data_IF_873182831527
#
_entry.id   IF_873182831527
#
_cell.length_a   1.000
_cell.length_b   1.000
_cell.length_c   1.000
_cell.angle_alpha   90.00
_cell.angle_beta   90.00
_cell.angle_gamma   90.00
#
_symmetry.space_group_name_H-M   'P 1'
#
loop_
_entity.id
_entity.type
_entity.pdbx_description
1 polymer ?
#
# COMPACT_ATOMS: atom_id res chain seq x y z
N UNK A 1 -23.27 -10.79 -25.64
CA UNK A 1 -23.86 -11.64 -23.86
C UNK A 1 -22.32 -11.17 -23.46
N UNK A 2 -22.37 -10.76 -22.26
CA UNK A 2 -20.97 -10.71 -21.44
C UNK A 2 -21.17 -11.82 -20.35
N UNK A 3 -19.71 -12.65 -20.85
CA UNK A 3 -19.46 -14.12 -20.42
C UNK A 3 -19.34 -13.76 -18.82
N UNK A 4 -20.48 -14.50 -18.26
CA UNK A 4 -20.46 -14.53 -16.58
C UNK A 4 -19.62 -15.43 -16.33
N UNK A 5 -18.36 -14.92 -15.83
CA UNK A 5 -17.17 -15.40 -14.71
C UNK A 5 -17.52 -15.74 -13.30
N UNK A 6 -17.19 -17.11 -13.47
CA UNK A 6 -17.80 -17.64 -12.15
C UNK A 6 -17.07 -16.78 -10.48
N UNK A 7 -17.84 -16.88 -9.42
CA UNK A 7 -17.28 -16.41 -8.42
C UNK A 7 -16.21 -17.70 -7.69
N UNK A 8 -15.13 -17.06 -7.35
CA UNK A 8 -14.39 -17.92 -6.51
C UNK A 8 -14.78 -17.68 -4.94
N UNK A 9 -14.28 -18.57 -4.09
CA UNK A 9 -14.43 -18.66 -2.60
C UNK A 9 -12.96 -18.10 -2.08
N UNK A 10 -12.78 -16.91 -1.45
CA UNK A 10 -11.60 -16.70 -0.72
C UNK A 10 -11.44 -15.76 0.48
N UNK A 11 -10.27 -15.72 1.13
CA UNK A 11 -10.81 -15.04 2.28
C UNK A 11 -10.86 -13.54 2.29
N UNK A 12 -10.93 -12.79 3.29
CA UNK A 12 -10.92 -11.39 2.85
C UNK A 12 -9.63 -10.84 2.90
N UNK A 13 -8.43 -11.80 3.58
CA UNK A 13 -7.19 -11.47 3.83
C UNK A 13 -6.89 -11.53 2.58
N UNK A 14 -7.14 -12.14 1.60
CA UNK A 14 -6.53 -12.79 -0.40
C UNK A 14 -7.10 -11.35 -0.52
N UNK A 15 -7.91 -10.73 -0.38
CA UNK A 15 -8.44 -10.07 -1.34
C UNK A 15 -7.78 -8.45 -0.89
N UNK A 16 -7.34 -8.59 0.25
CA UNK A 16 -6.38 -7.10 0.71
C UNK A 16 -5.26 -6.97 0.21
N UNK A 17 -4.73 -8.67 0.23
CA UNK A 17 -3.25 -8.89 0.03
C UNK A 17 -2.63 -8.83 -1.44
N UNK A 18 -4.14 -8.91 -2.17
CA UNK A 18 -3.99 -9.33 -3.72
C UNK A 18 -3.69 -7.74 -4.55
N UNK A 19 -2.89 -8.13 -5.66
CA UNK A 19 -2.99 -7.19 -6.46
C UNK A 19 -4.25 -6.67 -7.30
N UNK A 20 -4.36 -5.98 -7.31
CA UNK A 20 -6.35 -5.56 -8.08
C UNK A 20 -5.25 -4.81 -9.59
N UNK A 21 -6.04 -5.78 -10.71
CA UNK A 21 -5.70 -5.24 -11.84
C UNK A 21 -7.01 -4.87 -13.05
N UNK A 22 -7.26 -3.82 -13.25
CA UNK A 22 -8.25 -2.83 -14.59
C UNK A 22 -7.79 -3.47 -15.74
N UNK A 23 -9.02 -4.73 -16.20
CA UNK A 23 -9.12 -4.73 -17.84
C UNK A 23 -8.30 -3.47 -18.99
N UNK A 24 -7.53 -3.80 -19.52
CA UNK A 24 -7.17 -2.62 -20.59
C UNK A 24 -8.36 -2.31 -21.71
N UNK A 25 -9.44 -3.18 -21.85
CA UNK A 25 -11.03 -2.56 -22.44
C UNK A 25 -12.11 -2.65 -22.07
N UNK A 26 -12.54 -2.01 -22.98
CA UNK A 26 -14.07 -1.69 -22.15
C UNK A 26 -14.79 -3.18 -21.91
N UNK A 27 -14.38 -4.17 -22.11
CA UNK A 27 -15.23 -5.16 -22.54
C UNK A 27 -14.39 -6.63 -21.50
N UNK A 28 -13.36 -6.09 -20.87
CA UNK A 28 -12.40 -6.81 -20.51
C UNK A 28 -12.73 -6.48 -18.64
N UNK A 29 -12.67 -7.81 -18.04
CA UNK A 29 -13.43 -7.77 -16.79
C UNK A 29 -12.00 -7.89 -15.50
N UNK A 30 -12.05 -6.44 -14.71
CA UNK A 30 -11.34 -6.49 -13.70
C UNK A 30 -11.03 -7.93 -13.02
N UNK A 31 -10.19 -8.24 -12.29
CA UNK A 31 -9.73 -9.25 -11.57
C UNK A 31 -8.66 -8.92 -10.33
N UNK A 32 -8.71 -9.34 -9.39
CA UNK A 32 -7.56 -9.81 -8.35
C UNK A 32 -6.35 -10.81 -8.97
N UNK A 33 -5.22 -10.43 -8.66
CA UNK A 33 -4.34 -11.41 -8.49
C UNK A 33 -3.53 -11.74 -6.98
N UNK A 34 -3.90 -12.51 -6.61
CA UNK A 34 -3.75 -13.41 -5.13
C UNK A 34 -1.77 -13.32 -4.73
N UNK A 35 -1.41 -13.53 -3.87
CA UNK A 35 -0.19 -13.79 -3.63
C UNK A 35 0.61 -15.24 -4.25
N UNK A 36 -0.30 -16.21 -4.21
CA UNK A 36 -0.11 -17.32 -4.46
C UNK A 36 -0.77 -17.27 -6.11
N UNK A 37 -0.49 -16.44 -7.40
CA UNK A 37 -0.72 -16.15 -8.49
C UNK A 37 -2.26 -16.82 -8.78
N UNK A 38 -3.15 -16.34 -7.93
CA UNK A 38 -4.74 -17.19 -8.29
C UNK A 38 -5.53 -15.85 -9.17
N UNK A 39 -5.76 -16.06 -10.00
CA UNK A 39 -6.81 -14.86 -10.88
C UNK A 39 -7.78 -15.00 -10.09
N UNK A 40 -8.91 -14.14 -9.69
CA UNK A 40 -10.40 -13.84 -8.99
C UNK A 40 -10.90 -12.94 -9.49
N UNK A 41 -11.95 -12.77 -10.41
CA UNK A 41 -13.03 -11.79 -11.12
C UNK A 41 -14.04 -11.72 -9.79
N UNK A 42 -14.57 -12.35 -9.40
CA UNK A 42 -15.56 -12.50 -8.55
C UNK A 42 -15.62 -12.79 -7.20
N UNK A 43 -15.62 -12.45 -6.14
CA UNK A 43 -15.35 -13.49 -4.61
C UNK A 43 -16.95 -13.68 -4.03
N UNK A 44 -16.38 -14.72 -3.51
CA UNK A 44 -17.48 -15.38 -3.01
C UNK A 44 -17.18 -15.26 -1.31
N UNK A 45 -18.00 -14.67 -0.52
CA UNK A 45 -17.37 -14.44 0.95
C UNK A 45 -18.58 -14.80 1.79
N UNK A 46 -18.22 -15.53 2.73
CA UNK A 46 -19.55 -15.69 4.22
C UNK A 46 -18.61 -14.74 5.53
N UNK A 47 -19.55 -14.08 5.82
CA UNK A 47 -18.64 -13.17 6.65
C UNK A 47 -19.97 -12.35 7.56
N UNK A 48 -19.42 -11.71 9.17
CA UNK A 48 -20.18 -10.96 9.91
C UNK A 48 -20.07 -9.63 9.49
N UNK A 49 -21.90 -8.97 9.44
CA UNK A 49 -21.51 -7.74 9.16
C UNK A 49 -21.44 -6.72 10.15
N UNK A 50 -20.45 -6.20 10.68
CA UNK A 50 -19.38 -5.57 11.82
C UNK A 50 -20.24 -4.75 12.59
N UNK A 51 -20.78 -3.69 10.83
CA UNK A 51 -21.56 -2.14 11.23
C UNK A 51 -22.62 -1.67 11.21
N UNK A 52 -23.27 -1.32 10.98
CA UNK A 52 -24.41 -0.39 10.47
C UNK A 52 -24.34 -0.40 9.60
N UNK A 53 -25.52 -0.60 8.23
CA UNK A 53 -25.46 -0.56 7.00
C UNK A 53 -25.62 1.12 6.69
N UNK A 54 -25.19 1.69 6.16
CA UNK A 54 -25.40 2.94 5.65
C UNK A 54 -25.34 3.05 4.11
N UNK A 55 -26.86 3.78 3.92
CA UNK A 55 -27.32 4.30 2.74
C UNK A 55 -27.45 6.02 2.47
N UNK A 56 -27.03 6.39 1.23
CA UNK A 56 -27.15 8.11 1.36
C UNK A 56 -28.98 7.97 0.68
N UNK A 57 -28.93 9.62 1.48
CA UNK A 57 -30.84 9.37 1.19
C UNK A 57 -31.33 9.54 -0.12
N UNK A 58 -30.26 10.15 -1.10
CA UNK A 58 -30.72 9.56 -2.17
C UNK A 58 -30.67 8.06 -3.33
N UNK A 59 -30.83 7.13 -2.38
CA UNK A 59 -30.37 5.84 -2.59
C UNK A 59 -29.25 5.79 -4.21
N UNK A 60 -28.46 6.57 -4.07
CA UNK A 60 -27.57 6.45 -5.00
C UNK A 60 -26.57 5.48 -4.95
N UNK A 61 -26.25 5.53 -3.21
CA UNK A 61 -25.20 4.99 -2.59
C UNK A 61 -25.29 3.85 -1.01
N UNK A 62 -24.68 2.77 -1.41
CA UNK A 62 -24.60 2.38 0.41
C UNK A 62 -24.12 1.55 0.29
N UNK A 63 -23.11 1.36 1.65
CA UNK A 63 -21.98 1.05 2.40
C UNK A 63 -22.08 0.22 3.52
N UNK A 64 -21.56 -1.40 3.80
CA UNK A 64 -21.33 -2.05 4.67
C UNK A 64 -20.11 -2.63 5.26
N UNK A 65 -19.72 -3.17 5.92
CA UNK A 65 -18.49 -3.53 6.20
C UNK A 65 -19.07 -4.96 7.22
N UNK A 66 -18.06 -5.66 6.13
CA UNK A 66 -17.64 -7.54 6.26
C UNK A 66 -17.04 -8.27 7.43
N UNK A 67 -16.46 -9.13 8.04
CA UNK A 67 -15.27 -9.41 8.67
C UNK A 67 -15.86 -10.73 8.64
N UNK A 68 -14.58 -11.63 8.37
CA UNK A 68 -14.73 -12.90 7.71
C UNK A 68 -13.67 -13.57 8.89
N UNK A 69 -12.96 -13.38 9.80
CA UNK A 69 -11.62 -13.69 11.04
C UNK A 69 -10.62 -13.48 10.41
N UNK A 70 -10.50 -13.46 9.18
CA UNK A 70 -9.08 -12.75 8.47
C UNK A 70 -8.96 -11.26 8.16
N UNK A 71 -9.57 -11.11 7.59
CA UNK A 71 -10.17 -9.21 7.51
C UNK A 71 -11.11 -8.62 7.47
N UNK A 72 -11.63 -7.63 7.73
CA UNK A 72 -12.44 -6.53 7.26
C UNK A 72 -12.56 -6.07 6.16
N UNK A 73 -13.55 -5.64 5.42
CA UNK A 73 -13.65 -5.38 4.22
C UNK A 73 -14.78 -4.38 4.01
N UNK A 74 -14.53 -3.31 3.01
CA UNK A 74 -16.11 -2.24 2.80
C UNK A 74 -16.88 -3.40 1.21
N UNK A 75 -17.66 -3.27 1.59
CA UNK A 75 -18.91 -3.41 0.89
C UNK A 75 -19.64 -2.38 0.67
N UNK A 76 -19.88 -2.21 -0.44
CA UNK A 76 -20.65 -0.85 -1.54
C UNK A 76 -21.40 -1.37 -3.04
N UNK A 77 -22.81 -1.03 -2.33
CA UNK A 77 -24.14 -1.07 -3.51
C UNK A 77 -24.16 0.20 -4.17
N UNK A 78 -24.13 0.15 -5.65
CA UNK A 78 -24.59 1.55 -6.47
C UNK A 78 -26.25 1.25 -7.06
N UNK A 79 -26.81 2.33 -7.04
CA UNK A 79 -28.14 2.25 -7.34
C UNK A 79 -29.16 1.21 -7.33
N UNK A 80 -29.24 0.30 -8.13
CA UNK A 80 -30.18 -0.76 -7.75
C UNK A 80 -29.29 -1.52 -7.09
N UNK A 81 -28.47 -2.10 -6.78
CA UNK A 81 -27.31 -2.40 -6.06
C UNK A 81 -27.17 -2.26 -4.11
N UNK A 82 -27.90 -1.00 -4.02
CA UNK A 82 -28.20 -0.56 -2.44
C UNK A 82 -29.46 -1.30 -1.95
N UNK A 83 -30.04 -1.94 -2.83
CA UNK A 83 -31.07 -2.70 -1.79
C UNK A 83 -30.93 -4.16 -1.33
N UNK A 84 -29.51 -4.32 -1.63
CA UNK A 84 -28.57 -5.81 -1.42
C UNK A 84 -28.31 -5.10 0.70
N UNK A 85 -27.72 -3.93 0.70
CA UNK A 85 -27.47 -3.40 1.64
C UNK A 85 -28.84 -3.33 2.76
N UNK A 86 -29.89 -3.12 2.16
CA UNK A 86 -31.08 -2.61 3.22
C UNK A 86 -31.43 -4.42 3.56
N UNK A 87 -30.63 -5.39 3.02
CA UNK A 87 -30.98 -6.61 3.66
C UNK A 87 -30.64 -7.14 4.67
N UNK A 88 -29.39 -6.87 4.78
CA UNK A 88 -28.80 -6.79 6.28
C UNK A 88 -28.71 -5.82 7.79
N UNK A 89 -28.34 -6.43 8.24
CA UNK A 89 -27.92 -5.62 9.85
C UNK A 89 -26.75 -6.01 10.19
N UNK A 90 -26.24 -4.95 11.60
CA UNK A 90 -25.44 -5.07 11.69
C UNK A 90 -25.49 -6.52 12.78
N UNK A 91 -24.31 -7.76 13.53
CA UNK A 91 -24.64 -8.91 13.87
C UNK A 91 -25.20 -10.33 12.44
N UNK A 92 -25.46 -9.52 11.22
CA UNK A 92 -26.20 -10.71 10.39
C UNK A 92 -24.62 -11.04 10.27
N UNK A 93 -24.68 -12.82 9.75
CA UNK A 93 -23.68 -13.63 8.95
C UNK A 93 -24.48 -13.65 7.94
N UNK A 94 -23.80 -13.28 6.98
CA UNK A 94 -23.81 -12.87 5.42
C UNK A 94 -22.85 -13.94 4.56
N UNK A 95 -24.10 -14.41 3.56
CA UNK A 95 -22.80 -14.70 2.29
C UNK A 95 -23.23 -13.83 1.09
N UNK A 96 -21.50 -13.13 0.69
CA UNK A 96 -21.91 -12.12 -0.25
C UNK A 96 -21.45 -12.88 -1.36
N UNK A 97 -21.51 -12.08 -2.75
CA UNK A 97 -21.22 -12.24 -3.90
C UNK A 97 -20.72 -11.01 -4.39
N UNK A 98 -19.78 -10.55 -4.97
CA UNK A 98 -19.29 -9.07 -5.66
C UNK A 98 -17.76 -9.51 -6.69
N UNK A 99 -17.44 -8.30 -6.78
CA UNK A 99 -16.34 -7.56 -7.51
C UNK A 99 -15.39 -6.89 -6.82
N UNK A 100 -14.22 -7.37 -7.13
CA UNK A 100 -13.16 -6.61 -6.20
C UNK A 100 -13.02 -5.43 -6.71
N UNK A 101 -13.15 -4.06 -6.19
CA UNK A 101 -12.47 -2.64 -6.71
C UNK A 101 -11.68 -2.36 -5.88
N UNK A 102 -11.11 -1.04 -7.02
CA UNK A 102 -9.73 -0.39 -5.78
C UNK A 102 -10.01 1.23 -6.37
N UNK A 103 -9.76 1.80 -4.77
CA UNK A 103 -10.11 3.22 -5.16
C UNK A 103 -9.14 3.89 -4.38
N UNK A 104 -7.90 4.95 -4.64
CA UNK A 104 -6.79 4.83 -3.72
C UNK A 104 -6.13 4.08 -2.54
N UNK A 105 -6.01 2.90 -4.03
CA UNK A 105 -5.20 1.54 -2.80
C UNK A 105 -5.91 1.17 -1.98
N UNK A 106 -6.98 1.29 -1.50
CA UNK A 106 -8.32 0.64 -0.72
C UNK A 106 -8.76 -0.13 -1.40
N UNK A 107 -9.23 -1.28 -1.34
CA UNK A 107 -9.56 -2.35 -1.78
C UNK A 107 -11.07 -2.85 -1.18
N UNK A 108 -12.34 -2.85 -2.05
CA UNK A 108 -13.78 -2.59 -2.00
C UNK A 108 -14.26 -3.75 -3.07
N UNK A 109 -15.30 -4.22 -1.94
CA UNK A 109 -16.23 -5.36 -3.24
C UNK A 109 -17.31 -4.56 -3.37
N UNK A 110 -17.43 -4.00 -4.67
CA UNK A 110 -19.30 -4.12 -5.34
C UNK A 110 -20.03 -5.28 -5.27
N UNK A 111 -21.07 -5.55 -4.34
CA UNK A 111 -21.85 -6.23 -4.01
C UNK A 111 -22.82 -6.58 -5.59
N UNK A 112 -23.07 -8.08 -5.52
CA UNK A 112 -23.64 -8.12 -7.02
C UNK A 112 -24.59 -8.91 -6.38
N UNK A 113 -25.13 -9.81 -5.11
CA UNK A 113 -25.54 -10.50 -4.38
C UNK A 113 -25.41 -10.57 -2.66
N UNK A 114 -26.47 -10.54 -2.02
CA UNK A 114 -25.65 -11.00 -0.62
C UNK A 114 -27.01 -11.38 0.41
N UNK A 115 -27.00 -12.37 0.68
CA UNK A 115 -28.42 -13.26 1.78
C UNK A 115 -27.67 -13.98 3.07
N UNK A 116 -28.73 -13.63 4.08
CA UNK A 116 -28.45 -13.68 5.00
C UNK A 116 -28.25 -15.59 5.67
N UNK A 117 -27.34 -16.18 6.33
CA UNK A 117 -27.39 -17.28 6.03
C UNK A 117 -27.20 -17.94 7.90
N UNK A 118 -27.17 -19.24 8.00
CA UNK A 118 -26.98 -20.10 9.21
C UNK A 118 -25.40 -20.15 9.16
N UNK A 119 -24.85 -20.44 10.62
CA UNK A 119 -23.47 -20.35 10.99
C UNK A 119 -22.88 -21.52 10.27
N UNK A 120 -23.36 -22.47 9.90
CA UNK A 120 -23.07 -23.75 9.73
C UNK A 120 -22.55 -23.59 8.04
N UNK A 121 -23.04 -22.09 7.50
CA UNK A 121 -22.07 -21.70 5.72
C UNK A 121 -21.48 -21.38 6.37
N UNK A 122 -20.89 -20.47 6.85
CA UNK A 122 -19.44 -20.21 7.84
C UNK A 122 -18.15 -21.13 7.99
N UNK A 123 -18.92 -22.43 8.04
CA UNK A 123 -17.91 -23.69 8.55
C UNK A 123 -17.76 -24.44 7.07
N UNK A 124 -18.88 -24.37 6.52
CA UNK A 124 -18.46 -24.96 4.86
C UNK A 124 -17.66 -23.92 3.96
N UNK A 125 -17.95 -22.81 4.06
CA UNK A 125 -17.14 -21.98 3.21
C UNK A 125 -15.63 -21.77 3.90
N UNK A 126 -15.50 -21.69 5.29
CA UNK A 126 -14.20 -22.20 5.18
C UNK A 126 -13.57 -23.47 4.94
N UNK A 127 -14.01 -24.16 4.95
CA UNK A 127 -13.74 -26.08 4.88
C UNK A 127 -13.62 -25.83 3.16
N UNK A 128 -14.60 -25.58 2.34
CA UNK A 128 -14.00 -25.37 0.57
C UNK A 128 -13.13 -24.07 0.35
N UNK A 129 -12.94 -23.13 0.77
CA UNK A 129 -12.35 -22.42 0.95
C UNK A 129 -10.54 -22.82 0.72
N UNK A 130 -10.67 -23.54 1.87
CA UNK A 130 -9.10 -23.82 2.77
C UNK A 130 -8.78 -25.21 1.72
N UNK A 131 -9.98 -25.96 1.29
CA UNK A 131 -9.30 -27.54 0.36
C UNK A 131 -8.81 -26.49 -0.83
N UNK A 132 -9.23 -25.79 -1.28
CA UNK A 132 -9.29 -25.53 -2.74
C UNK A 132 -8.27 -24.06 -2.89
N UNK A 133 -7.80 -23.46 -1.86
CA UNK A 133 -6.62 -22.82 -1.94
C UNK A 133 -5.44 -24.04 -1.12
N UNK A 134 -5.59 -24.69 -0.38
CA UNK A 134 -4.67 -25.71 -0.48
C UNK A 134 -4.04 -26.46 -1.78
N UNK A 135 -5.25 -26.75 -2.78
CA UNK A 135 -5.05 -27.47 -4.29
C UNK A 135 -4.35 -26.26 -4.60
N UNK A 136 -4.73 -24.93 -4.43
CA UNK A 136 -4.13 -24.25 -5.50
C UNK A 136 -2.70 -23.67 -5.22
N UNK A 137 -2.33 -23.49 -4.07
CA UNK A 137 -0.87 -23.09 -3.69
C UNK A 137 -0.33 -24.69 -4.10
N UNK A 138 -0.54 -25.76 -3.94
CA UNK A 138 0.58 -26.92 -4.31
C UNK A 138 0.85 -27.27 -5.86
N UNK A 139 -0.23 -26.72 -6.56
CA UNK A 139 0.07 -26.24 -8.08
C UNK A 139 0.66 -25.18 -8.21
N UNK A 140 0.56 -23.75 -7.91
CA UNK A 140 0.93 -22.41 -7.88
C UNK A 140 2.70 -22.53 -7.05
N UNK A 141 2.83 -23.38 -6.37
CA UNK A 141 4.36 -23.67 -6.03
C UNK A 141 5.40 -24.39 -7.11
N UNK A 142 4.82 -25.42 -7.91
CA UNK A 142 5.45 -25.76 -8.89
C UNK A 142 5.32 -25.22 -10.25
N UNK A 143 4.35 -24.33 -10.81
CA UNK A 143 4.45 -23.45 -11.29
C UNK A 143 5.57 -22.14 -10.71
N UNK A 144 5.69 -21.81 -9.93
CA UNK A 144 6.48 -20.66 -9.87
C UNK A 144 8.24 -21.59 -10.25
N UNK A 145 8.54 -22.33 -9.77
CA UNK A 145 9.87 -23.21 -9.77
C UNK A 145 10.12 -23.43 -11.19
N UNK A 146 8.74 -23.29 -12.10
CA UNK A 146 9.06 -23.78 -13.57
C UNK A 146 9.15 -21.96 -14.09
N UNK A 147 8.50 -21.10 -13.72
CA UNK A 147 8.52 -20.19 -14.06
C UNK A 147 10.16 -19.10 -13.67
N UNK A 148 10.76 -19.45 -12.65
CA UNK A 148 12.00 -18.91 -11.88
C UNK A 148 13.10 -19.63 -12.69
N UNK A 149 12.73 -21.17 -12.98
CA UNK A 149 13.54 -21.83 -14.22
C UNK A 149 13.89 -21.15 -15.24
N UNK A 150 12.65 -21.39 -16.03
CA UNK A 150 12.89 -21.23 -17.54
C UNK A 150 12.11 -19.71 -18.20
N UNK A 151 11.70 -19.23 -17.14
CA UNK A 151 10.55 -17.99 -17.60
C UNK A 151 9.34 -18.60 -18.27
N UNK A 152 8.42 -17.26 -19.08
CA UNK A 152 7.68 -17.68 -20.17
C UNK A 152 8.14 -18.35 -21.72
N UNK A 153 8.83 -19.67 -21.68
CA UNK A 153 9.39 -20.16 -22.76
C UNK A 153 8.49 -21.64 -23.06
N UNK A 154 8.30 -21.51 -24.65
CA UNK A 154 7.93 -22.92 -24.97
C UNK A 154 7.95 -23.96 -24.12
N UNK A 155 9.59 -24.46 -23.91
CA UNK A 155 10.03 -25.11 -22.80
C UNK A 155 9.30 -25.50 -21.55
N UNK A 156 8.77 -24.16 -20.94
CA UNK A 156 8.31 -23.93 -19.74
C UNK A 156 6.56 -24.88 -19.70
N UNK A 157 6.49 -24.23 -20.51
CA UNK A 157 4.42 -24.41 -21.04
C UNK A 157 4.08 -25.59 -21.25
N UNK A 158 5.34 -26.36 -21.88
CA UNK A 158 5.34 -27.74 -21.97
C UNK A 158 5.90 -28.97 -20.72
N UNK A 159 6.04 -28.49 -20.19
CA UNK A 159 6.79 -29.11 -18.37
C UNK A 159 5.57 -28.91 -17.59
N UNK A 160 4.97 -27.33 -17.78
CA UNK A 160 3.89 -27.20 -17.11
C UNK A 160 2.51 -28.13 -17.53
N UNK A 161 2.42 -28.63 -18.72
CA UNK A 161 1.21 -29.14 -19.52
C UNK A 161 1.70 -30.87 -18.41
N UNK A 162 3.10 -31.37 -18.85
CA UNK A 162 3.28 -32.57 -18.29
C UNK A 162 3.13 -32.87 -16.87
N UNK A 163 3.55 -31.86 -16.09
CA UNK A 163 2.78 -31.92 -14.72
C UNK A 163 1.41 -31.28 -14.28
N UNK A 164 0.86 -31.17 -15.31
CA UNK A 164 -0.58 -30.61 -15.18
C UNK A 164 -0.87 -29.75 -14.10
N UNK A 165 -0.42 -28.42 -14.88
CA UNK A 165 -0.13 -27.10 -14.49
C UNK A 165 -1.10 -26.57 -15.40
N UNK A 166 -1.97 -25.45 -15.52
CA UNK A 166 -2.32 -24.80 -16.12
C UNK A 166 -1.54 -23.82 -17.04
N UNK A 167 -0.98 -23.46 -18.55
CA UNK A 167 -0.50 -22.49 -18.89
C UNK A 167 -0.61 -20.89 -18.49
N UNK A 168 -2.22 -21.00 -18.26
CA UNK A 168 -2.46 -19.48 -18.20
C UNK A 168 -1.96 -19.55 -16.36
N UNK A 169 -2.19 -20.16 -15.88
CA UNK A 169 -0.71 -19.97 -14.17
C UNK A 169 0.39 -19.05 -14.19
N UNK A 170 1.46 -19.59 -15.38
CA UNK A 170 2.14 -19.33 -15.83
C UNK A 170 2.26 -17.79 -16.35
N UNK A 171 1.01 -17.72 -17.22
CA UNK A 171 0.99 -16.10 -17.29
C UNK A 171 1.02 -15.24 -16.08
N UNK A 172 -0.26 -15.34 -15.22
CA UNK A 172 -0.64 -15.15 -14.27
C UNK A 172 0.93 -14.69 -13.34
N UNK A 173 1.59 -15.92 -13.15
CA UNK A 173 2.83 -15.20 -12.49
C UNK A 173 3.49 -14.42 -12.97
N UNK A 174 3.92 -14.74 -14.46
CA UNK A 174 4.60 -13.41 -15.14
C UNK A 174 3.67 -11.83 -14.89
N UNK A 175 2.49 -11.91 -15.03
CA UNK A 175 1.56 -10.37 -14.62
C UNK A 175 1.84 -10.60 -13.10
N UNK A 176 1.90 -11.03 -12.06
CA UNK A 176 2.37 -10.76 -11.24
C UNK A 176 3.28 -10.25 -10.62
N UNK A 177 4.57 -10.84 -10.74
CA UNK A 177 5.98 -10.07 -10.90
C UNK A 177 6.35 -8.92 -11.33
N UNK A 178 5.46 -8.78 -12.88
CA UNK A 178 5.70 -7.23 -13.15
C UNK A 178 4.81 -6.40 -12.54
N UNK A 179 3.17 -6.18 -12.04
CA UNK A 179 3.16 -5.72 -10.78
C UNK A 179 3.67 -5.53 -9.72
N UNK A 180 4.33 -6.28 -9.24
CA UNK A 180 5.35 -6.64 -7.97
C UNK A 180 6.55 -5.59 -8.19
N UNK A 181 7.31 -5.56 -9.43
CA UNK A 181 8.12 -4.96 -9.78
C UNK A 181 8.06 -3.57 -9.68
N UNK A 182 6.86 -3.11 -10.74
CA UNK A 182 6.27 -1.99 -10.67
C UNK A 182 5.79 -0.99 -9.35
N UNK A 183 5.22 -1.80 -8.28
CA UNK A 183 5.17 -1.23 -6.80
C UNK A 183 6.62 -0.60 -6.41
N UNK A 184 7.82 -1.71 -6.27
CA UNK A 184 8.53 -1.39 -5.78
C UNK A 184 9.19 -0.91 -6.43
N UNK A 185 9.40 -0.17 -7.49
CA UNK A 185 10.06 0.71 -8.54
C UNK A 185 9.00 1.99 -7.79
N UNK A 186 7.83 2.18 -7.63
CA UNK A 186 7.62 3.26 -6.75
C UNK A 186 7.44 3.04 -5.86
N UNK A 187 7.67 2.44 -4.73
CA UNK A 187 8.19 2.96 -3.77
C UNK A 187 9.32 3.25 -3.29
N UNK A 188 10.07 2.80 -4.34
CA UNK A 188 12.00 3.12 -4.07
C UNK A 188 11.75 4.38 -4.19
N UNK A 189 11.38 5.28 -5.23
CA UNK A 189 11.20 6.16 -5.87
C UNK A 189 10.70 7.39 -4.81
N UNK A 190 9.44 7.01 -4.30
CA UNK A 190 8.79 7.77 -3.48
C UNK A 190 9.78 7.49 -2.09
N UNK A 191 10.57 7.07 -1.66
CA UNK A 191 11.56 6.81 -1.06
C UNK A 191 12.32 8.21 -0.97
N UNK A 192 13.16 7.79 -2.36
CA UNK A 192 13.87 8.77 -3.17
C UNK A 192 13.22 10.36 -2.80
N UNK A 193 12.61 10.72 -3.36
CA UNK A 193 11.90 11.76 -3.13
C UNK A 193 11.69 12.54 -1.84
N UNK A 194 10.99 11.79 -0.94
CA UNK A 194 10.71 11.97 0.17
C UNK A 194 12.59 12.36 1.10
N UNK A 195 13.60 11.57 0.68
CA UNK A 195 15.33 11.92 1.54
C UNK A 195 15.85 13.26 0.70
N UNK A 196 15.24 13.55 -0.80
CA UNK A 196 15.45 14.73 -1.47
C UNK A 196 14.95 16.36 -0.56
N UNK A 197 13.53 15.84 -0.34
CA UNK A 197 12.91 16.68 0.16
C UNK A 197 13.27 17.32 1.90
N UNK A 198 14.12 16.04 2.89
CA UNK A 198 14.58 16.05 3.78
C UNK A 198 15.88 16.81 3.79
N UNK A 199 16.59 16.58 3.11
CA UNK A 199 17.95 17.11 2.49
C UNK A 199 18.01 18.57 2.30
N UNK A 200 17.06 18.88 1.54
CA UNK A 200 16.67 19.99 1.18
C UNK A 200 16.36 21.09 2.42
N UNK A 201 15.09 20.91 3.00
CA UNK A 201 14.65 21.39 4.14
C UNK A 201 15.85 21.58 5.23
N UNK A 202 17.07 20.08 5.53
CA UNK A 202 18.02 20.62 6.77
C UNK A 202 18.75 21.63 6.34
N UNK A 203 19.38 21.16 4.93
CA UNK A 203 20.22 22.69 4.26
C UNK A 203 19.77 24.09 3.93
N UNK A 204 18.23 24.00 3.84
CA UNK A 204 17.85 25.51 4.29
C UNK A 204 17.65 26.18 5.35
N UNK A 205 17.38 24.95 6.29
CA UNK A 205 17.57 25.50 7.86
C UNK A 205 19.25 25.81 8.31
N UNK A 206 19.98 24.86 7.96
CA UNK A 206 21.53 25.28 8.09
C UNK A 206 22.12 26.51 7.44
N UNK A 207 21.41 26.92 6.06
CA UNK A 207 21.90 27.95 5.89
C UNK A 207 21.27 29.11 6.26
N UNK A 208 19.87 29.26 7.16
CA UNK A 208 19.78 30.33 7.59
C UNK A 208 19.90 30.59 9.05
N UNK A 209 20.41 29.37 9.57
CA UNK A 209 21.39 29.40 11.12
C UNK A 209 23.11 29.93 10.64
N UNK A 210 23.20 29.57 9.81
CA UNK A 210 24.87 30.07 8.93
C UNK A 210 24.95 31.54 8.87
N UNK A 211 23.53 32.31 7.99
CA UNK A 211 23.26 33.78 8.15
C UNK A 211 23.62 34.12 9.54
N UNK A 212 22.69 34.02 10.47
CA UNK A 212 22.52 34.33 11.44
C UNK A 212 23.45 34.56 12.48
N UNK A 213 24.43 33.32 12.29
CA UNK A 213 25.79 33.11 12.94
C UNK A 213 26.75 34.29 12.34
N UNK A 214 26.87 34.48 11.19
CA UNK A 214 27.64 35.67 10.77
C UNK A 214 27.21 37.22 11.00
N UNK A 215 26.07 36.95 11.08
CA UNK A 215 24.89 38.51 11.75
C UNK A 215 25.65 38.59 13.18
N UNK A 216 25.39 37.72 13.30
CA UNK A 216 25.94 38.01 15.17
C UNK A 216 27.25 38.19 15.45
N UNK A 217 28.47 37.38 14.59
CA UNK A 217 29.70 37.71 14.29
C UNK A 217 29.91 39.49 13.99
N UNK A 218 29.71 39.70 12.51
CA UNK A 218 29.69 41.36 12.13
C UNK A 218 29.51 42.14 12.96
N UNK A 219 28.33 42.34 13.50
CA UNK A 219 27.57 42.88 14.63
C UNK A 219 28.71 43.29 15.94
N UNK A 220 29.41 42.44 16.14
CA UNK A 220 30.26 42.29 17.36
C UNK A 220 32.13 42.89 16.46
N UNK A 221 32.33 42.68 16.02
CA UNK A 221 33.57 42.67 15.41
C UNK A 221 34.66 42.14 16.09
N UNK A 222 34.74 41.26 16.71
CA UNK A 222 35.62 40.90 17.97
C UNK A 222 34.83 39.38 18.44
N UNK A 223 35.84 38.34 18.39
CA UNK A 223 35.59 37.04 18.73
C UNK A 223 34.26 37.03 19.88
N UNK A 224 33.53 36.17 19.46
CA UNK A 224 32.45 35.62 20.20
C UNK A 224 32.12 34.66 20.64
N UNK A 225 32.47 34.18 21.83
CA UNK A 225 32.07 32.53 22.31
C UNK A 225 30.75 31.91 21.95
N UNK A 226 30.96 30.94 21.69
CA UNK A 226 30.42 29.25 21.67
C UNK A 226 28.67 29.83 22.47
N UNK A 227 28.83 30.10 23.67
CA UNK A 227 27.52 30.11 24.64
C UNK A 227 26.77 31.32 23.98
N UNK A 228 27.22 31.95 23.81
CA UNK A 228 26.67 33.51 23.61
C UNK A 228 25.92 33.47 22.15
N UNK A 229 26.63 33.10 21.24
CA UNK A 229 25.48 32.53 20.02
C UNK A 229 24.68 31.81 20.11
N UNK A 230 24.50 30.54 21.04
CA UNK A 230 23.78 29.84 21.00
C UNK A 230 22.62 30.33 22.28
N UNK A 231 23.19 31.12 23.06
CA UNK A 231 22.38 32.03 23.95
C UNK A 231 21.41 32.66 23.12
N UNK A 232 21.33 33.50 21.53
CA UNK A 232 21.19 34.68 21.06
C UNK A 232 19.79 33.80 19.99
N UNK A 233 20.08 32.48 19.52
CA UNK A 233 19.85 31.51 18.96
C UNK A 233 18.65 31.12 19.21
N UNK A 234 18.81 30.90 20.93
CA UNK A 234 18.06 29.67 21.55
C UNK A 234 15.97 29.88 21.28
N UNK A 235 15.99 30.97 20.93
CA UNK A 235 14.53 30.89 20.30
C UNK A 235 14.06 30.57 18.92
N UNK A 236 14.81 30.35 18.44
CA UNK A 236 14.40 29.53 16.74
C UNK A 236 15.34 28.07 16.47
N UNK A 237 16.74 28.81 16.83
CA UNK A 237 17.06 26.76 16.88
C UNK A 237 18.14 26.35 17.97
N UNK A 238 18.12 25.02 17.86
CA UNK A 238 18.70 24.25 18.79
C UNK A 238 20.30 24.18 18.86
N UNK A 239 20.84 23.96 19.97
CA UNK A 239 22.25 24.16 20.21
C UNK A 239 22.59 23.64 19.34
N UNK A 240 22.36 22.49 19.00
CA UNK A 240 23.59 21.49 18.23
C UNK A 240 22.94 21.93 16.23
N UNK A 241 22.04 22.08 15.88
CA UNK A 241 22.34 23.02 14.50
C UNK A 241 22.95 24.02 14.71
N UNK A 242 23.18 24.83 15.78
CA UNK A 242 23.78 25.88 15.82
C UNK A 242 25.41 25.40 15.65
N UNK A 243 25.64 24.89 16.44
CA UNK A 243 27.49 24.10 16.77
C UNK A 243 27.74 23.10 14.88
N UNK A 244 26.77 22.58 14.21
CA UNK A 244 27.06 22.57 12.98
C UNK A 244 27.26 23.30 11.89
N UNK A 245 26.21 24.56 11.79
CA UNK A 245 26.96 25.62 11.49
C UNK A 245 27.72 26.06 11.72
N UNK A 246 27.82 26.37 12.54
CA UNK A 246 29.73 27.01 12.95
C UNK A 246 31.15 26.12 12.58
N UNK A 247 30.56 24.78 12.83
CA UNK A 247 31.57 23.78 11.83
C UNK A 247 31.84 23.97 10.76
N UNK A 248 30.55 24.17 9.67
CA UNK A 248 30.45 24.35 8.59
C UNK A 248 31.09 25.35 8.10
N UNK A 249 30.95 26.54 8.59
CA UNK A 249 31.69 28.11 8.38
C UNK A 249 32.61 28.13 8.55
N UNK A 250 33.19 27.43 9.54
CA UNK A 250 34.97 27.25 9.68
C UNK A 250 35.55 26.64 8.62
N UNK A 251 34.67 25.34 8.10
CA UNK A 251 35.75 24.29 7.25
C UNK A 251 35.10 25.09 5.80
N UNK A 252 34.48 25.87 5.58
CA UNK A 252 34.17 26.99 4.19
C UNK A 252 35.18 28.34 4.41
N UNK A 253 35.49 28.32 5.45
CA UNK A 253 37.14 29.33 5.77
C UNK A 253 36.34 30.58 5.79
N UNK A 254 34.51 30.74 6.41
CA UNK A 254 34.08 32.16 6.39
C UNK A 254 34.41 33.07 7.82
N UNK A 255 34.38 31.87 9.24
CA UNK A 255 34.93 32.16 10.15
C UNK A 255 36.32 31.38 10.42
N UNK A 256 36.83 32.20 11.77
CA UNK A 256 38.15 31.09 12.47
C UNK A 256 37.80 31.19 14.05
N UNK A 257 38.68 30.36 14.88
CA UNK A 257 38.54 29.90 15.93
C UNK A 257 39.85 30.89 16.76
N UNK A 258 40.11 31.91 16.76
CA UNK A 258 41.21 32.50 17.39
C UNK A 258 41.51 31.59 18.90
N UNK A 259 40.92 31.62 19.90
CA UNK A 259 40.42 31.00 21.11
C UNK A 259 39.69 29.47 21.02
N UNK A 260 40.02 28.82 21.73
CA UNK A 260 39.31 27.27 21.99
C UNK A 260 37.59 28.04 22.84
N UNK A 261 36.63 27.39 21.72
CA UNK A 261 35.04 28.42 22.09
C UNK A 261 35.08 29.31 21.81
N UNK A 262 35.95 30.35 21.08
CA UNK A 262 35.67 31.75 21.00
C UNK A 262 35.81 31.37 18.90
N UNK A 263 34.94 32.32 18.38
CA UNK A 263 34.46 32.85 16.61
C UNK A 263 34.65 34.01 16.16
N UNK A 264 35.37 34.32 15.11
CA UNK A 264 35.26 35.81 14.66
C UNK A 264 35.15 35.75 12.86
N UNK A 265 35.00 36.51 12.45
CA UNK A 265 34.70 36.09 10.66
C UNK A 265 36.05 36.38 10.29
N UNK A 266 36.92 35.57 9.35
CA UNK A 266 37.72 35.74 8.31
C UNK A 266 37.11 36.98 7.59
N UNK A 267 38.33 38.40 8.09
CA UNK A 267 38.33 39.55 6.18
C UNK A 267 38.78 38.85 5.17
#
# INVERSE_FOLDING_TARGET
MNKRLPSTRVYIKDVLEGFYVKGEGDFEPNYLITKDARKVYRVKIVGTVVRDPIIAEDETYGKFQIDDGTGVIWVLGFRDDTRFVRLVKRGDMVQLIGKVAEWRDDKQILVEGVSKVDPNMWILHRYETLKDKVEHIKKAKIAFEIYNTYGITAKAKVIAKNKGISEDLLSTIDELYSIIMEQKAEEAAFEEELFEEEEKEVSEELEGVKKAVLEILKSKGTAVSLKFIQRKLQDKYDPETVEEAIRALLAEGEIFEPEVGYYQILE
#
